data_IF_864074266584
#
_entry.id   IF_864074266584
#
_cell.length_a   1.000
_cell.length_b   1.000
_cell.length_c   1.000
_cell.angle_alpha   90.00
_cell.angle_beta   90.00
_cell.angle_gamma   90.00
#
_symmetry.space_group_name_H-M   'P 1'
#
loop_
_entity.id
_entity.type
_entity.pdbx_description
1 polymer ?
#
# COMPACT_ATOMS: atom_id res chain seq x y z
N UNK A 1 3.13 35.40 -15.91
CA UNK A 1 4.54 35.96 -15.58
C UNK A 1 5.73 34.73 -14.89
N UNK A 2 6.53 34.32 -16.00
CA UNK A 2 7.37 33.71 -15.59
C UNK A 2 8.23 33.96 -14.48
N UNK A 3 7.96 32.92 -12.76
CA UNK A 3 8.77 33.74 -11.91
C UNK A 3 10.46 33.35 -12.10
N UNK A 4 11.01 34.08 -11.01
CA UNK A 4 12.53 34.01 -11.30
C UNK A 4 12.56 32.17 -10.04
N UNK A 5 13.81 31.34 -9.81
CA UNK A 5 14.44 30.45 -8.84
C UNK A 5 14.51 31.45 -7.83
N UNK A 6 14.58 32.78 -7.57
CA UNK A 6 14.87 33.68 -6.23
C UNK A 6 13.72 33.82 -5.94
N UNK A 7 12.54 34.64 -6.88
CA UNK A 7 11.14 34.56 -6.19
C UNK A 7 10.31 33.33 -5.88
N UNK A 8 10.47 32.35 -6.37
CA UNK A 8 10.41 30.90 -5.95
C UNK A 8 10.42 30.70 -4.78
N UNK A 9 11.48 30.64 -4.26
CA UNK A 9 12.40 30.60 -3.39
C UNK A 9 11.42 30.94 -1.67
N UNK A 10 11.79 32.52 -2.15
CA UNK A 10 11.15 33.31 -0.99
C UNK A 10 9.59 33.07 -0.82
N UNK A 11 8.48 32.84 -2.04
CA UNK A 11 7.29 32.03 -2.00
C UNK A 11 7.29 30.91 -0.63
N UNK A 12 8.39 29.80 -1.52
CA UNK A 12 8.54 28.53 -0.77
C UNK A 12 8.83 29.19 0.77
N UNK A 13 9.38 30.15 1.33
CA UNK A 13 9.85 30.24 2.61
C UNK A 13 11.01 29.95 2.82
N UNK A 14 12.37 29.27 1.72
CA UNK A 14 13.73 28.41 1.28
C UNK A 14 14.63 29.79 1.20
N UNK A 15 15.67 29.55 1.98
CA UNK A 15 16.89 30.47 1.18
C UNK A 15 17.62 29.73 0.22
N UNK A 16 18.48 30.47 -0.57
CA UNK A 16 19.15 30.21 -1.80
C UNK A 16 20.44 29.08 -1.20
N UNK A 17 20.77 29.26 0.11
CA UNK A 17 22.04 28.84 0.78
C UNK A 17 21.25 27.59 0.94
N UNK A 18 20.03 26.66 1.25
CA UNK A 18 19.76 25.69 1.85
C UNK A 18 19.35 24.63 0.74
N UNK A 19 20.07 25.37 -0.68
CA UNK A 19 19.60 24.22 -2.01
C UNK A 19 20.93 23.22 -2.16
N UNK A 20 21.86 24.20 -2.02
CA UNK A 20 23.88 23.44 -2.24
C UNK A 20 23.44 22.06 -1.93
N UNK A 21 22.61 21.38 -1.85
CA UNK A 21 22.72 20.03 -1.29
C UNK A 21 21.62 19.31 -1.93
N UNK A 22 20.58 19.93 -2.83
CA UNK A 22 19.47 19.18 -3.75
C UNK A 22 18.45 18.23 -2.69
N UNK A 23 18.32 18.62 -1.52
CA UNK A 23 17.88 17.42 -0.58
C UNK A 23 16.47 18.43 -0.14
N UNK A 24 15.81 19.86 -0.43
CA UNK A 24 14.87 20.42 0.08
C UNK A 24 13.50 20.09 -0.68
N UNK A 25 12.92 20.57 -0.11
CA UNK A 25 11.30 20.20 -0.24
C UNK A 25 10.66 21.59 -0.49
N UNK A 26 9.88 21.96 -1.42
CA UNK A 26 9.42 23.61 -1.69
C UNK A 26 7.86 23.08 -1.54
N UNK A 27 7.03 24.02 -1.34
CA UNK A 27 5.80 24.00 -1.53
C UNK A 27 5.14 25.51 -1.79
N UNK A 28 4.54 25.12 -2.92
CA UNK A 28 4.00 26.48 -3.69
C UNK A 28 2.29 26.32 -3.03
N UNK A 29 1.73 27.68 -2.76
CA UNK A 29 0.43 27.37 -2.03
C UNK A 29 -0.18 28.41 -2.77
N UNK A 30 -1.68 28.12 -3.90
CA UNK A 30 -1.84 29.05 -4.41
C UNK A 30 -1.55 29.85 -5.02
N UNK A 31 -2.25 30.49 -6.39
CA UNK A 31 -2.45 31.06 -7.83
C UNK A 31 -1.01 32.21 -7.26
N UNK A 32 0.58 31.63 -8.00
CA UNK A 32 1.16 32.62 -7.71
C UNK A 32 2.05 32.52 -8.99
N UNK A 33 2.03 32.12 -9.73
CA UNK A 33 2.49 31.89 -11.11
C UNK A 33 1.99 31.31 -12.16
N UNK A 34 2.11 31.15 -13.67
CA UNK A 34 1.68 30.57 -14.44
C UNK A 34 2.78 29.63 -15.48
N UNK A 35 3.59 29.83 -14.73
CA UNK A 35 5.04 28.81 -14.96
C UNK A 35 6.25 28.72 -13.94
N UNK A 36 6.86 27.96 -14.24
CA UNK A 36 8.45 27.36 -13.23
C UNK A 36 9.48 27.72 -14.09
N UNK A 37 10.61 28.05 -13.26
CA UNK A 37 11.90 28.37 -13.57
C UNK A 37 12.56 26.83 -14.29
N UNK A 38 13.45 26.46 -15.08
CA UNK A 38 13.84 25.57 -15.57
C UNK A 38 15.03 25.33 -14.46
N UNK A 39 15.86 24.34 -15.27
CA UNK A 39 16.74 23.56 -14.21
C UNK A 39 16.84 23.85 -12.30
N UNK A 40 15.40 23.37 -11.88
CA UNK A 40 14.87 23.43 -10.43
C UNK A 40 16.15 22.27 -10.15
N UNK A 41 16.31 22.17 -9.21
CA UNK A 41 17.53 21.43 -8.16
C UNK A 41 16.59 20.84 -6.86
N UNK A 42 15.71 19.87 -6.74
CA UNK A 42 15.14 20.05 -5.44
C UNK A 42 14.90 18.55 -5.14
N UNK A 43 14.41 18.30 -3.91
CA UNK A 43 14.60 16.66 -4.24
C UNK A 43 12.89 16.51 -3.92
N UNK A 44 11.96 16.81 -3.30
CA UNK A 44 10.71 17.56 -3.64
C UNK A 44 9.94 18.48 -4.08
N UNK A 45 8.93 18.62 -4.54
CA UNK A 45 8.04 19.75 -5.09
C UNK A 45 6.24 19.67 -4.92
N UNK A 46 6.01 20.32 -3.96
CA UNK A 46 4.31 20.41 -3.33
C UNK A 46 3.52 21.73 -4.51
N UNK A 47 2.37 21.42 -5.07
CA UNK A 47 1.82 22.48 -6.25
C UNK A 47 0.12 22.21 -5.32
N UNK A 48 -0.19 23.12 -4.74
CA UNK A 48 -1.29 23.56 -3.88
C UNK A 48 -2.50 24.21 -4.27
N UNK A 49 -2.83 24.33 -5.03
CA UNK A 49 -4.33 25.35 -5.28
C UNK A 49 -3.71 26.33 -6.29
N UNK A 50 -2.57 26.16 -7.40
CA UNK A 50 -2.01 26.73 -8.54
C UNK A 50 -2.79 26.82 -9.76
N UNK A 51 -3.73 27.54 -9.73
CA UNK A 51 -4.93 27.39 -10.69
C UNK A 51 -4.53 28.07 -12.16
N UNK A 52 -3.43 28.99 -12.18
CA UNK A 52 -2.73 29.58 -13.68
C UNK A 52 -1.47 28.57 -13.80
N UNK A 53 -0.95 27.57 -13.32
CA UNK A 53 0.07 26.84 -13.46
C UNK A 53 -0.51 26.06 -15.00
N UNK A 54 0.32 26.30 -16.03
CA UNK A 54 -0.24 25.76 -16.99
C UNK A 54 0.25 23.79 -17.46
N UNK A 55 1.97 24.25 -16.90
CA UNK A 55 3.26 22.96 -16.67
C UNK A 55 3.91 22.95 -15.96
N UNK A 56 4.82 21.83 -15.72
CA UNK A 56 6.34 21.44 -15.38
C UNK A 56 7.18 21.88 -16.37
N UNK A 57 8.13 22.07 -16.34
CA UNK A 57 9.39 22.30 -16.93
C UNK A 57 9.76 20.86 -17.53
N UNK A 58 10.68 20.70 -18.85
CA UNK A 58 10.59 19.48 -18.98
C UNK A 58 12.04 18.95 -18.15
N UNK A 59 13.01 20.15 -17.83
CA UNK A 59 14.24 19.56 -16.97
C UNK A 59 14.03 19.62 -15.73
N UNK A 60 12.82 19.55 -14.74
CA UNK A 60 12.49 19.08 -13.71
C UNK A 60 13.41 18.13 -12.93
N UNK A 61 14.50 17.94 -11.96
CA UNK A 61 15.14 16.52 -11.47
C UNK A 61 14.25 16.89 -9.94
N UNK A 62 13.78 15.60 -9.50
CA UNK A 62 13.08 15.97 -8.55
C UNK A 62 12.60 14.48 -8.16
N UNK A 63 13.02 13.87 -7.01
CA UNK A 63 11.73 12.53 -6.26
C UNK A 63 10.92 12.26 -5.82
N UNK A 64 10.07 13.86 -5.33
CA UNK A 64 9.19 13.94 -4.69
C UNK A 64 8.38 14.95 -5.65
N UNK A 65 6.80 14.40 -5.66
CA UNK A 65 6.15 15.58 -6.47
C UNK A 65 4.74 14.87 -5.81
N UNK A 66 3.69 16.21 -5.46
CA UNK A 66 3.12 16.06 -4.83
C UNK A 66 2.10 17.28 -5.71
N UNK A 67 0.60 16.90 -6.48
CA UNK A 67 0.11 18.03 -7.01
C UNK A 67 -1.15 17.88 -6.67
N UNK A 68 -2.10 18.76 -6.26
CA UNK A 68 -3.46 19.29 -5.61
C UNK A 68 -4.14 20.30 -6.21
N UNK A 69 -4.99 20.03 -6.58
CA UNK A 69 -6.08 21.22 -7.16
C UNK A 69 -5.58 22.30 -7.99
N UNK A 70 -4.83 21.56 -8.84
CA UNK A 70 -4.04 22.17 -10.00
C UNK A 70 -4.63 21.83 -11.56
N UNK A 71 -5.82 22.31 -11.93
CA UNK A 71 -6.71 21.99 -13.29
C UNK A 71 -5.72 22.27 -14.18
N UNK A 72 -4.91 22.81 -14.46
CA UNK A 72 -4.66 23.14 -15.99
C UNK A 72 -3.21 22.31 -16.31
N UNK A 73 -2.35 21.74 -15.13
CA UNK A 73 -1.45 20.68 -15.08
C UNK A 73 -2.21 19.51 -16.17
N UNK A 74 -2.12 19.01 -17.16
CA UNK A 74 -2.48 18.06 -18.16
C UNK A 74 -1.50 16.78 -18.21
N UNK A 75 -0.50 17.00 -17.71
CA UNK A 75 0.46 16.12 -18.25
C UNK A 75 1.60 16.39 -17.50
N UNK A 76 2.50 15.36 -17.41
CA UNK A 76 3.78 15.51 -16.40
C UNK A 76 5.16 15.26 -17.82
N UNK A 77 6.39 15.69 -17.06
CA UNK A 77 7.18 15.33 -18.01
C UNK A 77 7.50 14.42 -18.03
N UNK A 78 8.15 13.88 -19.40
CA UNK A 78 8.19 12.56 -19.20
C UNK A 78 9.63 11.98 -18.87
N UNK A 79 10.31 12.80 -18.39
CA UNK A 79 12.07 12.94 -17.97
C UNK A 79 12.06 12.54 -16.65
N UNK A 80 10.62 12.64 -15.84
CA UNK A 80 10.56 12.13 -14.58
C UNK A 80 10.90 11.00 -13.77
N UNK A 81 11.93 11.08 -13.21
CA UNK A 81 12.09 9.63 -12.06
C UNK A 81 11.68 9.90 -10.53
N UNK A 82 10.22 9.89 -10.65
CA UNK A 82 9.91 9.98 -9.22
C UNK A 82 10.02 8.74 -8.54
N UNK A 83 10.46 8.58 -6.99
CA UNK A 83 10.25 7.37 -6.01
C UNK A 83 8.84 8.02 -5.58
N UNK A 84 8.23 8.66 -5.22
CA UNK A 84 7.14 9.54 -4.63
C UNK A 84 6.10 10.08 -5.65
N UNK A 85 4.90 10.05 -5.70
CA UNK A 85 3.76 11.10 -6.78
C UNK A 85 2.78 10.69 -6.03
N UNK A 86 2.26 12.02 -5.29
CA UNK A 86 0.84 12.59 -5.24
C UNK A 86 0.37 13.49 -5.85
N UNK A 87 -1.30 12.67 -6.39
CA UNK A 87 -1.81 13.63 -7.07
C UNK A 87 -3.54 13.55 -7.07
N UNK A 88 -3.95 14.46 -6.04
CA UNK A 88 -5.58 14.95 -5.65
C UNK A 88 -6.34 15.68 -6.69
N UNK A 89 -7.49 14.90 -6.87
CA UNK A 89 -8.03 15.57 -8.12
C UNK A 89 -7.85 16.30 -8.99
N UNK A 90 -7.05 15.67 -9.57
CA UNK A 90 -5.56 15.51 -10.99
C UNK A 90 -6.26 15.90 -12.16
N UNK A 91 -6.33 16.53 -13.25
CA UNK A 91 -6.60 16.46 -14.68
C UNK A 91 -5.30 15.65 -15.38
N UNK A 92 -4.34 14.92 -14.65
CA UNK A 92 -3.38 14.41 -15.65
C UNK A 92 -4.04 12.85 -16.34
N UNK A 93 -3.23 13.20 -17.26
CA UNK A 93 -4.04 11.91 -18.42
C UNK A 93 -3.09 10.26 -18.31
N UNK A 94 -1.72 10.87 -17.67
CA UNK A 94 -0.34 9.32 -18.25
C UNK A 94 0.44 10.01 -17.16
N UNK A 95 1.11 8.52 -16.41
CA UNK A 95 1.89 8.96 -15.44
C UNK A 95 3.31 8.78 -16.05
N UNK A 96 4.36 8.90 -15.50
CA UNK A 96 6.28 8.99 -16.03
C UNK A 96 6.31 7.53 -16.25
N UNK A 97 6.67 7.30 -17.48
CA UNK A 97 6.41 5.71 -17.33
C UNK A 97 8.07 5.22 -17.09
N UNK A 98 9.11 5.86 -17.10
CA UNK A 98 10.54 6.19 -16.20
C UNK A 98 10.68 6.35 -14.89
N UNK A 99 9.42 6.05 -13.98
CA UNK A 99 8.92 6.27 -12.54
C UNK A 99 8.20 5.11 -11.91
N UNK A 100 8.99 4.47 -11.10
CA UNK A 100 8.04 3.20 -11.07
C UNK A 100 7.53 3.53 -9.69
N UNK A 101 7.79 4.74 -8.81
CA UNK A 101 7.08 5.69 -8.00
C UNK A 101 6.79 4.19 -6.76
N UNK A 102 8.27 3.90 -6.31
CA UNK A 102 8.43 2.22 -5.69
C UNK A 102 8.44 3.05 -4.13
N UNK A 103 8.43 3.98 -4.10
CA UNK A 103 8.31 4.63 -2.11
C UNK A 103 6.38 4.02 -2.10
N UNK A 104 6.04 5.00 -2.37
CA UNK A 104 4.49 5.46 -2.59
C UNK A 104 4.02 6.29 -4.21
N UNK A 105 2.96 5.62 -4.11
CA UNK A 105 1.84 6.23 -4.76
C UNK A 105 0.47 6.46 -4.92
N UNK A 106 -0.29 7.77 -4.93
CA UNK A 106 -1.20 8.20 -4.05
C UNK A 106 -1.71 9.16 -5.00
N UNK A 107 -3.11 8.40 -6.01
CA UNK A 107 -3.92 8.73 -6.86
C UNK A 107 -5.30 8.93 -6.33
N UNK A 108 -5.91 9.84 -5.95
CA UNK A 108 -6.82 10.27 -5.32
C UNK A 108 -7.86 11.31 -6.44
N UNK A 109 -8.95 10.50 -6.76
CA UNK A 109 -9.68 11.30 -7.50
C UNK A 109 -9.20 11.93 -9.03
N UNK A 110 -8.40 10.70 -9.31
CA UNK A 110 -7.74 11.29 -11.19
C UNK A 110 -8.56 10.99 -12.34
N UNK A 111 -9.65 11.46 -12.39
CA UNK A 111 -10.27 10.85 -13.30
C UNK A 111 -9.66 10.67 -14.91
N UNK A 112 -8.62 10.91 -15.59
CA UNK A 112 -8.43 10.74 -16.45
C UNK A 112 -6.81 9.77 -16.75
N UNK A 113 -6.67 9.31 -15.27
CA UNK A 113 -5.46 8.10 -15.14
C UNK A 113 -6.02 6.47 -15.97
N UNK A 114 -5.35 6.16 -16.97
CA UNK A 114 -5.97 4.91 -17.56
C UNK A 114 -5.55 3.73 -16.89
N UNK A 115 -4.06 3.63 -17.25
CA UNK A 115 -3.22 2.78 -16.81
C UNK A 115 -1.77 3.24 -15.58
N UNK A 116 -1.08 2.26 -14.88
CA UNK A 116 -0.41 2.57 -14.19
C UNK A 116 0.68 1.90 -14.89
N UNK A 117 2.24 2.35 -15.09
CA UNK A 117 3.53 2.04 -16.07
C UNK A 117 3.84 0.39 -15.50
N UNK A 118 3.53 -0.43 -16.46
CA UNK A 118 3.97 -1.46 -16.62
C UNK A 118 5.64 -2.30 -15.50
N UNK A 119 6.87 -0.87 -14.99
CA UNK A 119 7.33 -1.06 -14.42
C UNK A 119 7.23 -0.83 -12.77
N UNK A 120 6.33 -0.27 -12.50
CA UNK A 120 5.52 -0.40 -11.43
C UNK A 120 5.33 -1.67 -10.44
N UNK A 121 5.98 -2.40 -10.05
CA UNK A 121 5.92 -3.92 -9.95
C UNK A 121 5.62 -4.08 -8.47
N UNK A 122 7.08 -3.13 -7.85
CA UNK A 122 6.95 -3.30 -6.10
C UNK A 122 6.82 -1.77 -5.72
N UNK A 123 6.12 -1.99 -4.23
CA UNK A 123 6.10 -0.57 -3.03
C UNK A 123 6.19 -0.77 -1.84
N UNK A 124 7.14 -0.36 -1.62
CA UNK A 124 8.25 -0.42 -0.38
C UNK A 124 7.06 0.67 0.95
N UNK A 125 6.12 1.27 0.71
CA UNK A 125 5.16 2.26 1.49
C UNK A 125 3.45 1.62 0.71
N UNK A 126 2.79 2.54 0.64
CA UNK A 126 1.18 2.72 0.31
C UNK A 126 0.85 2.77 -1.04
N UNK A 127 -0.20 2.52 -1.79
CA UNK A 127 0.03 2.36 -2.84
C UNK A 127 -1.93 2.49 -2.94
N UNK A 128 -2.05 3.95 -3.57
CA UNK A 128 -3.60 4.65 -3.42
C UNK A 128 -3.73 4.93 -4.44
N UNK A 129 -5.19 4.67 -4.82
CA UNK A 129 -5.39 4.66 -6.62
C UNK A 129 -7.39 4.71 -6.41
N UNK A 130 -7.79 5.40 -4.82
CA UNK A 130 -9.05 5.61 -4.86
C UNK A 130 -9.54 6.72 -6.01
N UNK A 131 -10.33 6.40 -6.17
CA UNK A 131 -11.39 7.27 -7.34
C UNK A 131 -11.33 7.08 -8.42
N UNK A 132 -10.18 6.88 -9.11
CA UNK A 132 -9.46 6.82 -11.03
C UNK A 132 -10.17 5.79 -11.53
N UNK A 133 -11.46 6.13 -11.58
CA UNK A 133 -12.67 5.97 -12.49
C UNK A 133 -12.37 4.62 -13.40
N UNK A 134 -11.10 5.50 -14.44
CA UNK A 134 -10.82 4.72 -15.84
C UNK A 134 -9.67 3.97 -15.79
N UNK A 135 -9.25 3.41 -14.28
CA UNK A 135 -7.99 2.60 -14.18
C UNK A 135 -8.59 0.99 -14.35
N UNK A 136 -8.68 0.63 -14.94
CA UNK A 136 -9.38 -0.96 -15.25
C UNK A 136 -8.37 -2.03 -15.12
N UNK A 137 -7.26 -1.97 -14.67
CA UNK A 137 -6.40 -3.03 -14.51
C UNK A 137 -5.19 -2.74 -13.36
N UNK A 138 -4.09 -2.81 -12.75
CA UNK A 138 -2.97 -2.88 -12.50
C UNK A 138 -2.07 -3.90 -13.45
N UNK A 139 -0.50 -2.89 -13.29
CA UNK A 139 0.70 -4.15 -13.71
C UNK A 139 0.60 -5.24 -12.92
N UNK A 140 1.53 -6.12 -12.93
CA UNK A 140 1.99 -7.35 -12.49
C UNK A 140 2.46 -6.64 -11.46
N UNK A 141 1.92 -6.26 -10.27
CA UNK A 141 2.49 -5.89 -9.10
C UNK A 141 2.74 -7.15 -8.38
N UNK A 142 3.77 -7.35 -7.71
CA UNK A 142 4.44 -8.50 -7.25
C UNK A 142 3.62 -8.14 -5.48
N UNK A 143 4.34 -6.83 -5.09
CA UNK A 143 4.18 -6.83 -4.00
C UNK A 143 3.82 -5.21 -3.53
N UNK A 144 3.69 -4.83 -2.41
CA UNK A 144 2.72 -3.50 -1.66
C UNK A 144 3.19 -3.81 -0.24
N UNK A 145 4.42 -3.17 -0.02
CA UNK A 145 4.41 -3.45 1.54
C UNK A 145 3.48 -2.72 2.62
N UNK A 146 3.33 -1.61 2.26
CA UNK A 146 1.74 -0.87 2.68
C UNK A 146 0.45 -1.43 2.66
N UNK A 147 -0.65 -0.42 2.73
CA UNK A 147 -1.79 -0.35 2.13
C UNK A 147 -2.34 -0.43 0.49
N UNK A 148 -2.85 -1.07 0.00
CA UNK A 148 -3.55 -0.53 -1.15
C UNK A 148 -4.82 -0.37 -1.40
N UNK A 149 -4.99 0.77 -1.82
CA UNK A 149 -6.21 1.02 -2.03
C UNK A 149 -6.90 1.30 -3.75
N UNK A 150 -7.36 0.35 -3.90
CA UNK A 150 -8.44 0.86 -5.55
C UNK A 150 -9.85 1.23 -5.01
N UNK A 151 -9.99 1.83 -4.00
CA UNK A 151 -11.57 1.88 -3.84
C UNK A 151 -12.09 2.67 -4.70
N UNK A 152 -13.62 2.66 -5.54
CA UNK A 152 -14.31 3.47 -6.53
C UNK A 152 -13.75 3.50 -7.47
N UNK A 153 -12.61 2.27 -7.65
CA UNK A 153 -11.83 1.91 -9.64
C UNK A 153 -12.48 0.98 -9.98
N UNK A 154 -12.41 1.05 -11.71
CA UNK A 154 -13.54 0.03 -12.43
C UNK A 154 -12.04 -1.53 -12.52
N UNK A 155 -11.34 -1.40 -11.63
CA UNK A 155 -10.23 -2.47 -11.41
C UNK A 155 -11.24 -3.81 -11.32
N UNK A 156 -11.31 -4.68 -11.94
CA UNK A 156 -12.24 -5.87 -11.60
C UNK A 156 -11.26 -7.12 -11.01
N UNK A 157 -9.64 -6.78 -10.88
CA UNK A 157 -8.98 -8.50 -10.41
C UNK A 157 -7.22 -7.39 -10.12
N UNK A 158 -6.86 -8.33 -9.10
CA UNK A 158 -5.41 -8.30 -8.71
C UNK A 158 -4.47 -8.51 -9.52
N UNK A 159 -3.70 -8.63 -9.39
CA UNK A 159 -2.22 -9.58 -9.81
C UNK A 159 -2.47 -10.40 -9.15
N UNK A 160 -1.88 -11.95 -10.03
CA UNK A 160 -1.95 -13.22 -9.00
C UNK A 160 -0.60 -13.28 -8.09
N UNK A 161 -0.92 -13.86 -6.72
CA UNK A 161 0.05 -13.79 -5.77
C UNK A 161 0.40 -12.94 -5.22
N UNK A 162 -0.23 -11.17 -5.62
CA UNK A 162 -0.04 -10.17 -5.26
C UNK A 162 0.39 -10.09 -3.26
N UNK A 163 1.58 -9.49 -3.06
CA UNK A 163 1.26 -9.57 -1.21
C UNK A 163 0.96 -8.11 -0.89
N UNK A 164 0.00 -8.06 0.34
CA UNK A 164 0.04 -6.56 0.55
C UNK A 164 0.28 -7.00 2.16
N UNK A 165 1.01 -6.17 2.65
CA UNK A 165 1.76 -5.89 3.98
C UNK A 165 0.33 -5.59 5.00
N UNK A 166 -0.48 -4.85 4.74
CA UNK A 166 -1.31 -3.70 5.44
C UNK A 166 -2.50 -4.24 5.12
N UNK A 167 -3.56 -3.72 4.88
CA UNK A 167 -4.71 -3.56 4.68
C UNK A 167 -5.18 -3.55 3.15
N UNK A 168 -6.25 -3.82 2.67
CA UNK A 168 -6.62 -3.60 1.32
C UNK A 168 -8.38 -3.12 1.11
N UNK A 169 -7.84 -1.94 0.87
CA UNK A 169 -9.39 -1.07 0.26
C UNK A 169 -9.82 -1.41 -0.73
N UNK A 170 -11.04 -2.01 -1.23
CA UNK A 170 -11.66 -2.38 -2.37
C UNK A 170 -13.00 -2.01 -2.28
N UNK A 171 -13.28 -1.05 -1.25
CA UNK A 171 -14.89 -0.64 -1.14
C UNK A 171 -15.42 0.15 -2.84
N UNK A 172 -16.70 -0.18 -3.29
CA UNK A 172 -16.96 0.41 -3.84
C UNK A 172 -16.49 0.47 -5.59
N UNK A 173 -15.38 -0.83 -5.69
CA UNK A 173 -14.92 -0.75 -6.71
C UNK A 173 -15.80 -2.01 -7.97
N UNK A 174 -15.07 -2.43 -9.08
CA UNK A 174 -15.65 -3.48 -9.57
C UNK A 174 -15.12 -4.74 -9.64
N UNK A 175 -14.41 -5.26 -8.32
CA UNK A 175 -13.62 -5.98 -7.82
C UNK A 175 -14.66 -7.60 -8.28
N UNK A 176 -14.37 -8.32 -9.24
CA UNK A 176 -14.97 -9.44 -8.87
C UNK A 176 -14.74 -10.94 -8.20
N UNK A 177 -13.05 -10.95 -7.94
CA UNK A 177 -13.11 -11.71 -6.93
C UNK A 177 -11.09 -11.24 -6.41
N UNK A 178 -10.99 -12.69 -5.40
CA UNK A 178 -9.57 -11.75 -5.03
C UNK A 178 -9.12 -13.06 -5.57
N UNK A 179 -7.74 -13.15 -5.86
CA UNK A 179 -7.01 -13.80 -6.71
C UNK A 179 -6.70 -15.14 -5.53
N UNK A 180 -6.03 -16.73 -6.00
CA UNK A 180 -6.18 -17.49 -4.82
C UNK A 180 -5.12 -17.53 -3.80
N UNK A 181 -4.19 -17.31 -4.31
CA UNK A 181 -2.59 -17.19 -3.20
C UNK A 181 -2.66 -15.56 -3.29
N UNK A 182 -3.61 -14.39 -2.99
CA UNK A 182 -3.28 -13.38 -1.75
C UNK A 182 -2.72 -13.39 -0.84
N UNK A 183 -2.59 -12.55 -0.59
CA UNK A 183 -2.07 -12.56 1.13
C UNK A 183 -1.47 -11.48 1.57
N UNK A 184 -2.44 -10.77 2.79
CA UNK A 184 -2.63 -9.39 3.28
C UNK A 184 -2.42 -9.94 4.92
N UNK A 185 -1.98 -8.92 5.22
CA UNK A 185 -1.42 -8.66 6.80
C UNK A 185 -1.83 -8.08 7.41
N UNK A 186 -3.49 -7.39 7.03
CA UNK A 186 -4.01 -6.70 7.62
C UNK A 186 -5.72 -7.17 7.61
N UNK A 187 -6.32 -5.67 7.06
CA UNK A 187 -8.03 -5.99 7.09
C UNK A 187 -8.60 -5.66 5.64
N UNK A 188 -9.98 -6.63 5.05
CA UNK A 188 -9.82 -6.67 4.19
C UNK A 188 -11.43 -5.43 3.84
N UNK A 189 -11.46 -4.85 3.25
CA UNK A 189 -12.47 -3.76 2.73
C UNK A 189 -13.03 -4.22 1.39
N UNK A 190 -13.99 -4.55 1.06
CA UNK A 190 -14.58 -5.06 0.06
C UNK A 190 -16.33 -4.57 0.13
N UNK A 191 -16.91 -3.53 1.01
CA UNK A 191 -18.06 -3.09 1.18
C UNK A 191 -18.60 -2.37 -0.11
N UNK A 192 -19.37 -2.91 -0.90
CA UNK A 192 -20.29 -2.08 -1.51
C UNK A 192 -19.39 -2.79 -3.30
N UNK A 193 -18.85 -3.70 -3.03
CA UNK A 193 -18.10 -4.33 -4.29
C UNK A 193 -19.77 -5.00 -4.79
N UNK A 194 -20.38 -4.29 -5.54
CA UNK A 194 -21.48 -5.00 -6.71
C UNK A 194 -21.24 -5.97 -7.45
N UNK A 195 -20.02 -5.91 -8.02
CA UNK A 195 -19.81 -7.33 -8.93
C UNK A 195 -18.81 -8.46 -7.93
N UNK A 196 -18.45 -8.56 -7.06
CA UNK A 196 -18.00 -9.25 -5.99
C UNK A 196 -18.79 -10.59 -6.11
N UNK A 197 -18.49 -11.43 -7.21
CA UNK A 197 -18.71 -13.24 -7.16
C UNK A 197 -18.62 -14.07 -6.35
N UNK A 198 -17.54 -14.02 -6.27
CA UNK A 198 -16.63 -15.00 -5.02
C UNK A 198 -15.12 -14.70 -4.64
N UNK A 199 -15.07 -15.24 -3.13
CA UNK A 199 -13.60 -14.99 -2.74
C UNK A 199 -13.11 -16.55 -2.84
N UNK A 200 -11.68 -16.69 -2.72
CA UNK A 200 -10.86 -17.61 -3.00
C UNK A 200 -11.03 -18.38 -1.69
N UNK A 201 -11.07 -20.02 -1.81
CA UNK A 201 -11.12 -21.09 -1.07
C UNK A 201 -9.86 -20.82 -0.04
N UNK A 202 -9.97 -21.14 1.34
CA UNK A 202 -9.15 -20.59 2.48
C UNK A 202 -8.25 -19.71 2.49
N UNK A 203 -9.21 -18.49 2.21
CA UNK A 203 -8.85 -17.03 2.27
C UNK A 203 -8.45 -17.09 4.01
N UNK A 204 -7.70 -16.60 4.34
CA UNK A 204 -6.83 -15.75 5.44
C UNK A 204 -7.29 -14.34 5.82
N UNK A 205 -7.95 -14.04 6.77
CA UNK A 205 -7.41 -12.37 6.67
C UNK A 205 -7.41 -12.72 8.47
N UNK A 206 -5.82 -11.65 8.75
CA UNK A 206 -5.35 -11.26 10.06
C UNK A 206 -6.46 -10.43 10.66
N UNK A 207 -7.30 -9.23 9.85
CA UNK A 207 -7.64 -8.31 10.67
C UNK A 207 -9.25 -8.65 10.34
N UNK A 208 -10.00 -7.63 10.25
CA UNK A 208 -11.51 -7.52 9.87
C UNK A 208 -11.43 -7.85 8.22
N UNK A 209 -13.03 -8.73 8.42
CA UNK A 209 -13.34 -8.78 7.13
C UNK A 209 -15.06 -8.08 6.51
N UNK A 210 -14.86 -7.08 5.85
CA UNK A 210 -15.95 -5.92 5.59
C UNK A 210 -16.28 -6.60 4.06
N UNK A 211 -17.35 -7.25 4.09
CA UNK A 211 -18.49 -7.08 2.66
C UNK A 211 -19.80 -6.90 2.68
N UNK A 212 -20.31 -6.33 3.58
CA UNK A 212 -21.29 -4.71 3.80
C UNK A 212 -21.77 -4.94 2.56
N UNK A 213 -23.37 -4.89 1.94
CA UNK A 213 -23.48 -4.44 0.82
C UNK A 213 -22.99 -4.80 -0.50
N UNK A 214 -22.51 -5.85 -0.05
CA UNK A 214 -21.83 -6.29 -1.60
C UNK A 214 -22.14 -7.74 -2.61
N UNK A 215 -21.94 -7.86 -3.79
CA UNK A 215 -22.47 -8.61 -4.35
C UNK A 215 -22.56 -10.27 -4.17
N UNK A 216 -21.47 -10.33 -3.29
CA UNK A 216 -21.37 -11.87 -3.02
C UNK A 216 -22.18 -12.49 -2.86
N UNK A 217 -22.42 -13.84 -2.88
CA UNK A 217 -23.69 -14.57 -2.72
C UNK A 217 -23.78 -15.96 -1.60
N UNK A 218 -22.33 -16.40 -1.51
CA UNK A 218 -21.66 -17.39 -0.35
C UNK A 218 -20.36 -16.77 0.15
N UNK A 219 -19.65 -17.24 1.16
CA UNK A 219 -18.79 -17.15 1.61
C UNK A 219 -17.85 -18.56 1.26
N UNK A 220 -16.87 -18.48 1.45
CA UNK A 220 -15.70 -19.36 0.92
C UNK A 220 -15.60 -20.56 1.52
N UNK A 221 -15.31 -21.76 1.70
CA UNK A 221 -15.13 -22.97 2.15
C UNK A 221 -13.54 -22.95 3.02
N UNK A 222 -13.36 -22.86 4.34
CA UNK A 222 -12.22 -22.99 5.30
C UNK A 222 -11.76 -21.32 5.12
N UNK A 223 -13.01 -20.38 5.15
CA UNK A 223 -12.14 -19.20 5.26
C UNK A 223 -12.02 -18.89 7.11
N UNK A 224 -11.26 -18.34 7.13
CA UNK A 224 -10.88 -17.83 8.37
C UNK A 224 -10.40 -16.28 8.39
N UNK A 225 -10.95 -15.57 9.53
CA UNK A 225 -11.16 -14.42 9.84
C UNK A 225 -10.47 -13.94 11.10
N UNK A 226 -9.52 -13.38 11.20
CA UNK A 226 -8.93 -13.12 12.30
C UNK A 226 -9.41 -12.15 13.66
N UNK A 227 -10.03 -10.92 13.30
CA UNK A 227 -11.17 -9.65 13.12
C UNK A 227 -12.70 -10.30 13.38
N UNK A 228 -13.20 -8.84 12.99
CA UNK A 228 -14.78 -8.73 12.90
C UNK A 228 -15.13 -9.45 11.31
N UNK A 229 -16.25 -9.78 11.09
CA UNK A 229 -16.58 -10.36 9.33
C UNK A 229 -18.27 -9.09 9.52
N UNK A 230 -18.09 -8.22 8.81
CA UNK A 230 -19.21 -7.90 7.98
C UNK A 230 -19.90 -8.55 6.54
N UNK A 231 -21.00 -8.83 6.94
CA UNK A 231 -22.03 -9.40 5.77
C UNK A 231 -23.52 -8.64 5.65
N UNK A 232 -24.07 -8.22 6.13
CA UNK A 232 -24.89 -7.19 6.13
C UNK A 232 -25.42 -6.63 4.89
N UNK A 233 -26.76 -6.76 4.14
CA UNK A 233 -26.67 -6.52 2.99
C UNK A 233 -26.62 -7.42 2.02
N UNK A 234 -26.12 -8.65 2.46
CA UNK A 234 -25.51 -9.33 1.16
C UNK A 234 -26.58 -10.20 1.13
N UNK A 235 -26.67 -10.99 0.24
CA UNK A 235 -27.64 -12.43 -0.90
C UNK A 235 -27.26 -13.31 0.03
N UNK A 236 -26.25 -13.59 1.49
CA UNK A 236 -25.36 -14.62 1.71
C UNK A 236 -26.55 -14.92 2.74
N UNK A 237 -26.88 -16.51 2.61
CA UNK A 237 -28.07 -17.02 3.50
C UNK A 237 -27.61 -18.07 4.16
N UNK A 238 -26.14 -18.90 4.28
CA UNK A 238 -26.00 -20.07 5.04
C UNK A 238 -24.36 -19.32 5.23
N UNK A 239 -23.55 -19.75 6.42
CA UNK A 239 -22.28 -20.12 6.99
C UNK A 239 -21.64 -21.08 7.05
N UNK A 240 -20.66 -21.00 5.96
CA UNK A 240 -19.95 -22.58 5.97
C UNK A 240 -19.29 -23.36 7.06
N UNK A 241 -19.07 -24.91 7.06
CA UNK A 241 -19.09 -25.28 8.45
C UNK A 241 -17.76 -25.05 9.07
N UNK A 242 -16.71 -24.60 8.05
CA UNK A 242 -15.39 -24.50 8.47
C UNK A 242 -15.13 -23.12 8.91
N UNK A 243 -16.06 -22.44 8.83
CA UNK A 243 -15.54 -20.97 9.41
C UNK A 243 -14.91 -20.86 10.91
N UNK A 244 -14.23 -19.62 10.80
CA UNK A 244 -13.52 -19.66 11.55
C UNK A 244 -13.72 -17.77 12.30
N UNK A 245 -13.91 -17.47 12.87
CA UNK A 245 -14.32 -15.57 13.09
C UNK A 245 -13.74 -15.87 14.57
N UNK A 246 -12.47 -14.97 14.49
CA UNK A 246 -12.37 -14.20 16.37
C UNK A 246 -12.95 -13.39 16.48
N UNK A 247 -13.41 -12.22 16.18
CA UNK A 247 -14.04 -11.58 16.54
C UNK A 247 -16.02 -11.55 16.43
N UNK A 248 -16.59 -10.93 15.76
CA UNK A 248 -18.22 -10.38 15.70
C UNK A 248 -18.45 -10.83 14.50
N UNK A 249 -19.58 -11.77 14.21
CA UNK A 249 -20.34 -11.53 12.74
C UNK A 249 -21.37 -10.21 12.56
N UNK A 250 -21.64 -9.49 11.85
CA UNK A 250 -22.05 -8.73 11.24
C UNK A 250 -23.68 -9.15 10.43
N UNK A 251 -24.45 -9.52 10.57
CA UNK A 251 -25.39 -9.85 9.74
C UNK A 251 -27.24 -9.66 10.20
N UNK A 252 -27.69 -9.64 8.98
CA UNK A 252 -29.07 -8.88 8.89
C UNK A 252 -30.07 -9.87 9.60
N UNK A 253 -30.79 -9.62 10.15
CA UNK A 253 -32.19 -10.59 11.00
C UNK A 253 -32.34 -12.04 10.21
N UNK A 254 -32.51 -11.70 8.91
CA UNK A 254 -33.06 -12.50 8.15
C UNK A 254 -31.74 -13.64 7.55
N UNK A 255 -30.97 -13.73 8.11
CA UNK A 255 -29.11 -13.98 7.66
C UNK A 255 -29.08 -15.63 7.91
N UNK A 256 -28.23 -15.92 7.65
CA UNK A 256 -27.93 -17.35 8.95
C UNK A 256 -27.56 -17.60 9.92
N UNK A 257 -28.20 -18.73 10.91
CA UNK A 257 -27.37 -18.63 11.98
C UNK A 257 -25.93 -18.77 12.53
N UNK A 258 -25.56 -17.88 13.00
CA UNK A 258 -23.98 -18.48 13.32
C UNK A 258 -23.45 -18.88 14.76
N UNK A 259 -24.97 -19.05 15.54
CA UNK A 259 -24.25 -19.62 16.78
C UNK A 259 -23.47 -21.41 16.80
N UNK A 260 -22.97 -21.43 15.85
CA UNK A 260 -22.41 -22.52 15.59
C UNK A 260 -20.71 -22.42 15.00
N UNK A 261 -20.61 -21.06 14.77
CA UNK A 261 -19.03 -20.56 14.17
C UNK A 261 -18.13 -20.75 14.91
N UNK A 262 -16.79 -21.30 14.41
CA UNK A 262 -15.75 -21.38 15.48
C UNK A 262 -14.98 -19.83 15.61
N UNK A 263 -14.62 -20.13 16.46
CA UNK A 263 -13.86 -18.71 17.39
C UNK A 263 -12.73 -18.92 17.82
N UNK A 264 -12.06 -19.93 17.73
CA UNK A 264 -11.06 -20.75 18.06
C UNK A 264 -10.19 -20.66 16.74
N UNK A 265 -8.85 -19.30 17.10
CA UNK A 265 -7.95 -18.79 15.56
C UNK A 265 -7.23 -19.69 16.38
N UNK A 266 -6.43 -20.15 14.77
CA UNK A 266 -4.75 -20.91 14.58
C UNK A 266 -4.00 -20.04 15.54
N UNK A 267 -3.09 -20.56 16.22
CA UNK A 267 -2.19 -20.15 17.11
C UNK A 267 -0.96 -18.97 16.79
N UNK A 268 -0.47 -19.63 15.61
CA UNK A 268 0.19 -18.82 14.90
C UNK A 268 -0.36 -18.16 13.25
N UNK A 269 -1.62 -17.47 13.39
CA UNK A 269 -2.04 -16.81 12.34
C UNK A 269 -1.43 -16.31 11.16
N UNK A 270 -0.39 -15.02 11.78
CA UNK A 270 0.46 -14.50 10.79
C UNK A 270 1.06 -15.53 10.21
N UNK A 271 1.86 -16.24 11.20
CA UNK A 271 2.41 -17.45 9.93
C UNK A 271 2.03 -18.22 9.42
N UNK A 272 0.87 -18.42 9.27
CA UNK A 272 -0.09 -19.45 8.50
C UNK A 272 -0.57 -17.83 7.27
N UNK A 273 -0.73 -17.29 7.07
CA UNK A 273 -0.28 -16.29 5.92
C UNK A 273 0.22 -16.03 5.54
N UNK A 274 1.51 -16.05 6.18
CA UNK A 274 2.98 -15.86 5.50
C UNK A 274 3.74 -16.64 5.09
N UNK A 275 3.28 -18.19 5.36
CA UNK A 275 3.80 -19.23 5.34
C UNK A 275 4.83 -19.63 3.37
N UNK A 276 5.19 -20.09 3.71
CA UNK A 276 5.93 -20.66 1.77
C UNK A 276 5.73 -19.19 1.07
N UNK A 277 5.61 -17.96 1.67
CA UNK A 277 5.86 -16.70 0.94
C UNK A 277 7.19 -16.35 0.96
N UNK A 278 8.52 -16.26 1.38
CA UNK A 278 8.95 -15.70 1.19
C UNK A 278 9.13 -14.55 2.36
N UNK A 279 8.30 -13.71 2.72
CA UNK A 279 8.08 -12.95 3.88
C UNK A 279 7.69 -13.23 5.18
N UNK A 280 8.09 -12.72 5.95
CA UNK A 280 7.42 -12.67 7.59
C UNK A 280 6.97 -11.10 8.02
N UNK A 281 5.66 -11.57 8.83
CA UNK A 281 5.20 -10.18 9.76
C UNK A 281 5.36 -10.08 11.01
N UNK A 282 6.52 -9.27 11.30
CA UNK A 282 6.44 -9.11 12.39
C UNK A 282 6.85 -8.12 13.02
N UNK A 283 5.79 -8.01 14.28
CA UNK A 283 5.75 -6.89 15.32
C UNK A 283 4.86 -5.47 14.21
N UNK A 284 3.78 -6.15 13.52
CA UNK A 284 3.18 -4.84 12.86
C UNK A 284 3.89 -4.13 11.89
N UNK A 285 4.92 -5.23 11.19
CA UNK A 285 5.61 -4.77 9.93
C UNK A 285 6.01 -6.51 9.08
N UNK A 286 5.90 -6.08 7.70
CA UNK A 286 6.25 -6.87 6.84
C UNK A 286 7.55 -7.00 6.22
N UNK A 287 8.52 -7.93 6.28
CA UNK A 287 9.68 -8.23 5.86
C UNK A 287 9.91 -9.29 5.04
N UNK A 288 11.40 -8.75 3.68
CA UNK A 288 11.25 -10.07 3.12
C UNK A 288 12.43 -11.15 4.14
N UNK A 289 12.52 -12.39 4.01
CA UNK A 289 12.84 -13.22 4.32
C UNK A 289 14.10 -13.60 3.44
N UNK A 290 15.40 -13.38 3.88
CA UNK A 290 16.39 -13.44 2.88
C UNK A 290 17.44 -14.66 3.34
N UNK A 291 17.34 -15.37 4.26
CA UNK A 291 18.33 -16.18 4.94
C UNK A 291 17.33 -16.96 6.09
N UNK A 292 17.11 -18.56 6.31
CA UNK A 292 16.77 -19.36 7.17
C UNK A 292 17.74 -19.93 8.12
N UNK A 293 17.98 -19.98 9.13
CA UNK A 293 19.07 -20.60 9.88
C UNK A 293 17.88 -21.47 11.47
N UNK A 294 18.43 -22.26 11.75
CA UNK A 294 17.72 -23.27 12.65
C UNK A 294 16.60 -22.59 14.16
N UNK A 295 17.63 -21.49 14.49
CA UNK A 295 17.03 -20.71 15.47
C UNK A 295 16.95 -19.49 15.25
N UNK A 296 17.05 -19.11 14.05
CA UNK A 296 16.73 -17.75 13.77
C UNK A 296 16.66 -17.08 11.94
N UNK A 297 15.80 -16.22 11.88
CA UNK A 297 16.17 -15.79 10.65
C UNK A 297 16.40 -14.27 10.54
N UNK A 298 16.84 -14.23 8.75
CA UNK A 298 17.69 -12.93 8.32
C UNK A 298 16.69 -12.14 7.20
N UNK A 299 16.41 -10.86 7.42
CA UNK A 299 15.23 -10.44 7.39
C UNK A 299 16.05 -8.96 6.74
N UNK A 300 15.34 -8.25 5.47
CA UNK A 300 15.36 -6.98 5.13
C UNK A 300 14.32 -6.20 5.26
N UNK A 301 14.16 -4.70 5.64
CA UNK A 301 13.27 -3.91 5.31
C UNK A 301 12.60 -3.60 3.92
N UNK A 302 11.28 -3.24 3.57
CA UNK A 302 10.77 -3.02 2.87
C UNK A 302 11.44 -2.22 1.74
N UNK A 303 12.07 -0.80 2.40
CA UNK A 303 12.71 -0.03 1.06
C UNK A 303 13.74 -0.38 0.51
N UNK A 304 14.34 -1.76 1.82
CA UNK A 304 15.85 -2.67 0.54
C UNK A 304 15.37 -3.71 -0.21
N UNK A 305 14.16 -4.37 0.05
CA UNK A 305 13.82 -5.35 -0.73
C UNK A 305 13.42 -4.84 -1.91
N UNK A 306 12.65 -3.45 -2.39
CA UNK A 306 12.45 -2.78 -3.33
C UNK A 306 13.71 -2.25 -3.87
N UNK A 307 14.43 -1.88 -3.05
CA UNK A 307 15.77 -1.03 -3.98
C UNK A 307 16.67 -2.56 -4.37
N UNK A 308 16.53 -3.57 -3.88
CA UNK A 308 16.99 -4.65 -4.91
C UNK A 308 16.53 -5.05 -6.17
N UNK A 309 15.05 -5.30 -5.85
CA UNK A 309 14.46 -5.54 -7.38
C UNK A 309 14.88 -4.48 -8.23
N UNK A 310 14.94 -3.53 -7.75
CA UNK A 310 14.98 -2.35 -9.21
C UNK A 310 16.02 -2.06 -9.18
N UNK A 311 17.50 -2.32 -8.91
CA UNK A 311 18.34 -2.32 -9.07
C UNK A 311 19.42 -3.38 -9.91
N UNK A 312 18.62 -4.49 -9.63
CA UNK A 312 19.30 -5.87 -9.33
C UNK A 312 20.63 -5.99 -9.01
N UNK A 313 20.52 -5.53 -7.76
CA UNK A 313 21.73 -5.40 -6.91
C UNK A 313 21.79 -6.25 -5.42
N UNK A 314 22.77 -7.35 -5.81
CA UNK A 314 22.94 -8.05 -4.58
C UNK A 314 23.80 -7.82 -3.38
N UNK A 315 24.27 -6.17 -3.52
CA UNK A 315 25.14 -5.83 -2.41
C UNK A 315 24.00 -5.22 -1.11
N UNK A 316 24.08 -6.29 -0.35
CA UNK A 316 22.97 -5.55 0.80
C UNK A 316 24.35 -4.50 1.81
N UNK A 317 24.43 -3.91 2.28
CA UNK A 317 24.92 -3.22 3.85
C UNK A 317 24.14 -3.87 4.67
N UNK A 318 25.34 -4.80 5.78
CA UNK A 318 24.86 -5.13 6.91
C UNK A 318 24.21 -4.59 8.27
N UNK A 319 23.88 -3.18 7.74
CA UNK A 319 22.96 -2.09 8.40
C UNK A 319 21.51 -2.24 8.46
N UNK A 320 21.35 -2.61 7.38
CA UNK A 320 19.91 -2.79 6.74
C UNK A 320 19.12 -4.15 6.65
N UNK A 321 20.27 -5.19 7.35
CA UNK A 321 19.81 -6.47 7.65
C UNK A 321 18.99 -6.72 9.17
N UNK A 322 18.28 -7.69 9.37
CA UNK A 322 17.58 -7.79 11.06
C UNK A 322 17.67 -9.29 11.25
N UNK A 323 17.71 -9.27 12.50
CA UNK A 323 17.71 -10.91 13.28
C UNK A 323 16.27 -11.25 13.18
N UNK A 324 16.03 -12.22 13.01
CA UNK A 324 14.36 -12.12 14.07
C UNK A 324 14.55 -14.08 14.41
N UNK A 325 13.61 -13.76 15.83
CA UNK A 325 13.86 -15.04 16.71
C UNK A 325 12.76 -15.18 17.38
N UNK A 326 12.23 -16.48 16.72
CA UNK A 326 11.27 -16.78 18.13
C UNK A 326 10.76 -17.21 18.98
N UNK A 327 10.06 -17.53 19.81
CA UNK A 327 10.03 -17.65 21.04
C UNK A 327 8.53 -17.96 21.48
N UNK A 328 7.86 -19.13 21.28
CA UNK A 328 6.77 -19.53 21.15
C UNK A 328 5.33 -19.15 19.86
N UNK A 329 4.69 -18.21 20.56
CA UNK A 329 4.11 -17.19 19.76
C UNK A 329 4.71 -15.92 19.29
N UNK A 330 5.91 -15.18 20.02
CA UNK A 330 6.66 -14.58 20.57
C UNK A 330 7.95 -14.02 19.53
N UNK A 331 7.71 -13.40 18.95
CA UNK A 331 8.87 -12.92 17.77
C UNK A 331 9.34 -11.67 18.55
N UNK A 332 11.24 -11.59 18.70
CA UNK A 332 11.90 -10.45 18.39
C UNK A 332 12.73 -10.52 17.29
N UNK A 333 13.02 -9.19 17.41
CA UNK A 333 13.90 -8.24 15.83
C UNK A 333 14.93 -7.44 16.81
N UNK A 334 15.94 -7.57 15.95
CA UNK A 334 17.36 -6.62 15.84
C UNK A 334 18.08 -6.51 14.82
N UNK A 335 19.01 -5.89 15.17
CA UNK A 335 20.28 -6.09 14.15
C UNK A 335 21.62 -6.76 14.41
N UNK A 336 21.45 -7.25 15.77
CA UNK A 336 21.63 -8.50 15.89
C UNK A 336 21.41 -9.52 16.76
N UNK A 337 21.75 -10.40 16.80
CA UNK A 337 20.91 -11.73 17.87
C UNK A 337 21.06 -11.32 19.35
N UNK A 338 22.02 -10.16 20.28
CA UNK A 338 22.15 -9.91 21.24
C UNK A 338 20.88 -8.97 21.75
N UNK A 339 20.53 -7.77 20.73
CA UNK A 339 19.65 -6.82 20.20
C UNK A 339 18.22 -7.87 20.40
N UNK A 340 18.35 -9.17 19.41
CA UNK A 340 16.90 -9.83 19.75
C UNK A 340 16.17 -10.28 20.71
N UNK A 341 17.55 -10.47 21.45
CA UNK A 341 17.66 -11.04 22.48
C UNK A 341 16.51 -10.35 23.55
N UNK A 342 17.44 -8.95 23.49
CA UNK A 342 16.91 -7.55 24.39
C UNK A 342 15.65 -7.67 24.14
N UNK A 343 15.35 -7.55 23.30
CA UNK A 343 13.40 -7.25 22.63
C UNK A 343 12.52 -8.24 22.99
N UNK A 344 12.88 -9.77 22.73
CA UNK A 344 12.38 -10.86 23.13
C UNK A 344 12.22 -10.43 24.76
N UNK A 345 12.72 -10.55 25.62
CA UNK A 345 12.93 -10.10 27.39
C UNK A 345 12.04 -8.90 27.68
N UNK A 346 12.01 -7.56 27.21
CA UNK A 346 11.43 -6.93 27.39
C UNK A 346 9.89 -6.75 26.80
N UNK A 347 9.47 -7.44 25.68
CA UNK A 347 7.61 -7.94 25.04
C UNK A 347 7.29 -8.84 26.50
N UNK A 348 7.98 -9.73 26.37
CA UNK A 348 7.73 -10.89 27.76
C UNK A 348 7.30 -9.84 29.43
N UNK A 349 8.23 -8.69 29.91
CA UNK A 349 7.93 -8.23 30.70
C UNK A 349 6.99 -7.48 31.01
N UNK A 350 6.85 -7.14 29.81
CA UNK A 350 5.82 -5.84 29.51
C UNK A 350 4.24 -6.34 29.78
N UNK A 351 4.21 -7.21 29.71
CA UNK A 351 2.59 -8.32 29.80
C UNK A 351 2.56 -9.32 31.22
N UNK A 352 3.45 -8.76 31.95
CA UNK A 352 3.78 -9.32 33.25
C UNK A 352 3.29 -8.45 34.47
N UNK A 353 3.16 -6.73 34.06
CA UNK A 353 2.73 -6.14 34.82
C UNK A 353 0.77 -5.96 34.41
#
# INVERSE_FOLDING_TARGET
MMITKEDLYSIAGVSSTMLDNGMECITLNGDVTDSLPSQLKLYGLTLKDCFSLKSLPEDLDIKFLSIQQCPNIVRLPESLQLEQLYLFQSEIDTLPVHSSCWKELVLIDCPNIKKIPDACTVFAGDLFLEGCKNLESLPDIKSVYGNLNIAKTAIRQLPENIIIGNDLEAYCSDIETLPKNIRIGGNIYLSNCKNLKSLPEGLVVNGDLDLSESGLTELPDKLIVGGNIDIRSTPIQELPDNLIVGGKIMMDENQANASNVKTELPADLPHLIWKDSGYMYVKDNLYKVIELHDDYWIVISPILDVYREITDSDSIDSEYQFYVVKNGTHYGIGNSLKEVQEDLSSTMRKRKQ
#
